data_IF_249119898602
#
_entry.id   IF_249119898602
#
_cell.length_a   1.000
_cell.length_b   1.000
_cell.length_c   1.000
_cell.angle_alpha   90.00
_cell.angle_beta   90.00
_cell.angle_gamma   90.00
#
_symmetry.space_group_name_H-M   'P 1'
#
loop_
_entity.id
_entity.type
_entity.pdbx_description
1 polymer ?
#
# COMPACT_ATOMS: atom_id res chain seq x y z
N UNK A 1 -70.31 -85.07 53.81
CA UNK A 1 -68.89 -84.72 53.30
C UNK A 1 -69.59 -83.63 52.49
N UNK A 2 -69.24 -82.30 52.92
CA UNK A 2 -69.17 -81.08 52.19
C UNK A 2 -67.66 -80.38 52.14
N UNK A 3 -66.97 -80.65 50.45
CA UNK A 3 -66.08 -79.50 50.19
C UNK A 3 -66.49 -78.14 50.39
N UNK A 4 -66.01 -77.10 51.38
CA UNK A 4 -66.44 -75.80 50.99
C UNK A 4 -65.00 -75.25 49.97
N UNK A 5 -64.80 -74.45 49.26
CA UNK A 5 -64.52 -74.03 48.10
C UNK A 5 -63.95 -72.61 48.63
N UNK A 6 -62.95 -72.32 49.27
CA UNK A 6 -63.03 -70.61 49.38
C UNK A 6 -62.46 -70.47 48.17
N UNK A 7 -63.08 -69.42 47.27
CA UNK A 7 -62.58 -68.39 46.61
C UNK A 7 -62.18 -67.49 46.81
N UNK A 8 -60.83 -66.67 47.08
CA UNK A 8 -60.26 -65.89 47.51
C UNK A 8 -61.03 -64.71 46.12
N UNK A 9 -61.69 -63.82 46.60
CA UNK A 9 -62.32 -62.89 45.71
C UNK A 9 -61.26 -61.51 45.35
N UNK A 10 -60.57 -62.59 44.33
CA UNK A 10 -59.36 -61.21 43.67
C UNK A 10 -59.97 -59.22 43.82
N UNK A 11 -60.04 -58.45 44.66
CA UNK A 11 -59.98 -57.23 44.51
C UNK A 11 -59.77 -56.70 43.65
N UNK A 12 -60.39 -56.09 42.84
CA UNK A 12 -60.04 -54.99 41.18
C UNK A 12 -59.27 -53.92 41.80
N UNK A 13 -58.64 -53.43 42.69
CA UNK A 13 -58.12 -52.42 42.87
C UNK A 13 -56.25 -52.50 42.50
N UNK A 14 -55.92 -53.27 41.74
CA UNK A 14 -54.70 -53.28 41.08
C UNK A 14 -55.19 -52.94 39.45
N UNK A 15 -56.23 -52.74 39.01
CA UNK A 15 -56.44 -52.32 37.63
C UNK A 15 -56.48 -51.24 37.63
N UNK A 16 -57.04 -49.77 38.46
CA UNK A 16 -57.25 -48.64 38.87
C UNK A 16 -56.34 -47.78 39.14
N UNK A 17 -54.89 -48.60 39.72
CA UNK A 17 -52.96 -48.05 39.72
C UNK A 17 -52.88 -48.51 38.68
N UNK A 18 -53.15 -49.42 38.02
CA UNK A 18 -52.07 -49.82 36.95
C UNK A 18 -52.94 -48.51 35.86
N UNK A 19 -53.98 -48.16 35.78
CA UNK A 19 -54.66 -47.26 34.43
C UNK A 19 -54.04 -46.27 34.98
N UNK A 20 -54.17 -46.00 35.91
CA UNK A 20 -53.26 -44.37 36.61
C UNK A 20 -52.11 -44.22 36.36
N UNK A 21 -51.41 -45.20 36.60
CA UNK A 21 -49.49 -45.56 36.50
C UNK A 21 -49.58 -45.12 34.97
N UNK A 22 -50.14 -46.14 33.87
CA UNK A 22 -50.12 -45.69 32.66
C UNK A 22 -50.38 -44.68 32.20
N UNK A 23 -51.98 -43.72 32.62
CA UNK A 23 -51.53 -42.36 32.37
C UNK A 23 -51.15 -41.51 32.78
N UNK A 24 -50.16 -42.01 33.64
CA UNK A 24 -49.21 -41.01 34.63
C UNK A 24 -47.62 -40.89 33.64
N UNK A 25 -47.40 -42.36 33.10
CA UNK A 25 -46.14 -43.20 32.04
C UNK A 25 -46.41 -42.07 30.65
N UNK A 26 -47.90 -41.82 30.22
CA UNK A 26 -48.38 -41.50 28.64
C UNK A 26 -47.95 -40.28 28.98
N UNK A 27 -48.40 -38.99 29.98
CA UNK A 27 -48.33 -38.33 30.51
C UNK A 27 -46.75 -37.27 30.12
N UNK A 28 -45.71 -37.94 30.97
CA UNK A 28 -44.60 -38.14 31.07
C UNK A 28 -43.55 -38.57 30.28
N UNK A 29 -44.43 -39.44 29.01
CA UNK A 29 -43.33 -39.90 27.70
C UNK A 29 -43.98 -38.45 27.19
N UNK A 30 -45.26 -37.98 26.65
CA UNK A 30 -45.77 -37.40 26.05
C UNK A 30 -44.78 -35.56 26.61
N UNK A 31 -44.58 -35.63 27.92
CA UNK A 31 -43.74 -34.35 28.17
C UNK A 31 -42.41 -34.59 27.73
N UNK A 32 -41.85 -35.51 27.94
CA UNK A 32 -40.47 -35.98 27.54
C UNK A 32 -40.04 -36.05 25.96
N UNK A 33 -41.02 -35.54 25.06
CA UNK A 33 -41.45 -35.60 23.62
C UNK A 33 -41.21 -34.33 23.11
N UNK A 34 -41.66 -33.54 24.41
CA UNK A 34 -42.14 -32.18 23.84
C UNK A 34 -40.62 -31.26 24.29
N UNK A 35 -40.25 -31.89 25.68
CA UNK A 35 -39.19 -31.13 26.15
C UNK A 35 -38.10 -31.85 24.64
N UNK A 36 -37.85 -32.98 24.22
CA UNK A 36 -36.79 -33.31 23.54
C UNK A 36 -36.88 -32.63 21.49
N UNK A 37 -38.26 -32.27 21.46
CA UNK A 37 -38.54 -31.73 20.13
C UNK A 37 -37.88 -30.15 20.08
N UNK A 38 -38.28 -29.22 21.80
CA UNK A 38 -38.06 -27.73 21.89
C UNK A 38 -36.98 -27.79 21.91
N UNK A 39 -35.73 -28.68 22.54
CA UNK A 39 -34.65 -29.12 23.04
C UNK A 39 -33.72 -29.28 21.57
N UNK A 40 -33.93 -29.89 20.90
CA UNK A 40 -33.56 -30.46 19.48
C UNK A 40 -33.22 -28.55 18.43
N UNK A 41 -34.61 -28.49 18.47
CA UNK A 41 -34.96 -27.02 17.80
C UNK A 41 -33.92 -26.05 18.23
N UNK A 42 -33.82 -26.10 19.20
CA UNK A 42 -32.91 -25.15 20.12
C UNK A 42 -31.06 -25.10 19.42
N UNK A 43 -30.96 -26.46 19.50
CA UNK A 43 -29.68 -27.10 19.36
C UNK A 43 -29.29 -26.72 18.51
N UNK A 44 -30.18 -27.17 17.42
CA UNK A 44 -30.06 -26.79 15.44
C UNK A 44 -30.14 -25.64 15.47
N UNK A 45 -30.57 -24.34 16.12
CA UNK A 45 -30.73 -22.61 15.90
C UNK A 45 -29.58 -22.26 16.29
N UNK A 46 -28.90 -22.69 17.69
CA UNK A 46 -27.58 -22.16 17.80
C UNK A 46 -26.78 -22.91 17.12
N UNK A 47 -26.39 -24.15 16.82
CA UNK A 47 -25.87 -24.45 15.33
C UNK A 47 -25.55 -23.67 14.45
N UNK A 48 -26.99 -23.59 13.70
CA UNK A 48 -27.13 -22.88 12.76
C UNK A 48 -26.41 -21.12 12.62
N UNK A 49 -26.87 -20.76 13.98
CA UNK A 49 -26.68 -18.71 14.08
C UNK A 49 -24.73 -18.65 14.58
N UNK A 50 -24.32 -20.09 14.70
CA UNK A 50 -23.00 -20.21 15.60
C UNK A 50 -22.14 -20.22 13.82
N UNK A 51 -22.82 -20.96 13.38
CA UNK A 51 -22.13 -21.04 11.35
C UNK A 51 -22.49 -20.27 10.87
N UNK A 52 -23.71 -19.58 11.00
CA UNK A 52 -23.77 -17.92 10.62
C UNK A 52 -23.27 -16.88 11.04
N UNK A 53 -22.68 -16.67 11.79
CA UNK A 53 -21.94 -15.78 12.43
C UNK A 53 -20.47 -15.65 12.58
N UNK A 54 -20.24 -16.98 12.32
CA UNK A 54 -18.34 -17.11 12.10
C UNK A 54 -18.52 -17.03 10.74
N UNK A 55 -19.37 -17.65 10.00
CA UNK A 55 -18.86 -16.92 8.80
C UNK A 55 -18.94 -15.90 8.13
N UNK A 56 -20.09 -14.70 8.90
CA UNK A 56 -20.24 -13.28 8.85
C UNK A 56 -18.52 -12.80 9.08
N UNK A 57 -18.01 -13.91 10.23
CA UNK A 57 -16.99 -12.99 10.62
C UNK A 57 -15.55 -13.26 9.80
N UNK A 58 -15.94 -14.64 9.21
CA UNK A 58 -14.71 -14.92 8.07
C UNK A 58 -14.62 -13.73 7.16
N UNK A 59 -15.86 -13.26 6.20
CA UNK A 59 -16.06 -12.54 5.12
C UNK A 59 -15.50 -11.36 5.65
N UNK A 60 -15.88 -10.70 6.69
CA UNK A 60 -15.06 -9.63 7.18
C UNK A 60 -13.29 -9.93 7.36
N UNK A 61 -12.86 -10.45 8.06
CA UNK A 61 -11.81 -10.86 8.14
C UNK A 61 -11.41 -10.60 7.02
N UNK A 62 -11.62 -11.75 5.62
CA UNK A 62 -10.99 -11.67 4.34
C UNK A 62 -11.04 -10.29 3.37
N UNK A 63 -12.30 -9.28 3.90
CA UNK A 63 -12.44 -8.40 3.47
C UNK A 63 -10.85 -7.36 4.00
N UNK A 64 -11.40 -7.53 5.18
CA UNK A 64 -9.66 -6.46 5.83
C UNK A 64 -8.45 -7.31 5.18
N UNK A 65 -8.29 -8.37 5.00
CA UNK A 65 -7.20 -9.40 4.39
C UNK A 65 -6.58 -8.76 2.99
N UNK A 66 -7.86 -8.25 1.93
CA UNK A 66 -7.89 -8.30 0.88
C UNK A 66 -7.41 -6.58 0.96
N UNK A 67 -7.95 -5.90 1.45
CA UNK A 67 -7.59 -4.37 1.97
C UNK A 67 -6.50 -4.25 2.34
N UNK A 68 -5.56 -5.41 3.26
CA UNK A 68 -4.09 -5.00 3.84
C UNK A 68 -3.28 -5.61 2.01
N UNK A 69 -3.54 -6.73 1.16
CA UNK A 69 -3.26 -7.00 0.11
C UNK A 69 -3.24 -5.75 -0.68
N UNK A 70 -4.29 -5.19 -0.45
CA UNK A 70 -4.26 -4.02 -1.93
C UNK A 70 -3.63 -2.65 -1.53
N UNK A 71 -3.50 -2.69 0.01
CA UNK A 71 -2.39 -1.63 0.17
C UNK A 71 -1.01 -2.08 0.02
N UNK A 72 -0.89 -2.54 -0.16
CA UNK A 72 0.95 -2.95 0.04
C UNK A 72 1.13 -3.14 -1.50
N UNK A 73 0.12 -4.17 -2.18
CA UNK A 73 0.30 -3.79 -4.23
C UNK A 73 0.11 -2.34 -4.27
N UNK A 74 -0.72 -1.10 -3.82
CA UNK A 74 -1.00 0.33 -4.45
C UNK A 74 0.73 0.66 -3.95
N UNK A 75 1.62 0.33 -2.77
CA UNK A 75 2.69 0.61 -2.78
C UNK A 75 3.88 0.17 -3.50
N UNK A 76 3.70 -1.10 -3.69
CA UNK A 76 4.85 -1.76 -4.44
C UNK A 76 4.50 -0.99 -6.20
N UNK A 77 3.75 -1.08 -6.84
CA UNK A 77 3.03 -0.11 -8.11
C UNK A 77 4.22 1.26 -7.48
N UNK A 78 3.94 2.35 -6.60
CA UNK A 78 4.57 3.78 -6.61
C UNK A 78 5.65 3.51 -6.78
N UNK A 79 6.52 2.13 -5.76
CA UNK A 79 7.87 2.33 -6.13
C UNK A 79 8.37 1.71 -7.20
N UNK A 80 7.70 0.87 -7.77
CA UNK A 80 7.78 0.42 -9.44
C UNK A 80 7.97 1.21 -10.15
N UNK A 81 6.90 2.36 -10.09
CA UNK A 81 6.85 3.79 -10.84
C UNK A 81 8.34 4.33 -10.52
N UNK A 82 8.75 4.80 -8.94
CA UNK A 82 9.89 5.36 -8.82
C UNK A 82 11.15 4.78 -9.78
N UNK A 83 11.46 2.62 -9.87
CA UNK A 83 12.31 2.56 -10.71
C UNK A 83 11.94 2.89 -12.03
N UNK A 84 11.28 3.13 -12.17
CA UNK A 84 10.79 3.27 -13.74
C UNK A 84 11.66 4.85 -14.21
N UNK A 85 10.97 6.35 -13.46
CA UNK A 85 11.64 7.47 -13.00
C UNK A 85 12.73 7.10 -13.61
N UNK A 86 13.91 6.74 -12.26
CA UNK A 86 15.17 6.66 -11.95
C UNK A 86 15.82 5.97 -13.20
N UNK A 87 15.24 4.89 -14.05
CA UNK A 87 15.34 4.49 -15.13
C UNK A 87 15.84 4.90 -16.32
N UNK A 88 14.53 5.83 -16.40
CA UNK A 88 14.58 6.70 -17.48
C UNK A 88 15.22 7.95 -17.70
N UNK A 89 15.77 8.30 -16.39
CA UNK A 89 16.61 9.64 -16.29
C UNK A 89 18.10 9.12 -16.10
N UNK A 90 18.57 7.75 -15.68
CA UNK A 90 19.65 7.19 -15.95
C UNK A 90 19.42 7.09 -17.44
N UNK A 91 19.03 6.62 -18.10
CA UNK A 91 19.16 6.25 -19.45
C UNK A 91 19.34 7.02 -20.43
N UNK A 92 18.71 8.35 -20.20
CA UNK A 92 18.99 9.91 -20.86
C UNK A 92 20.12 10.41 -20.59
N UNK A 93 20.71 10.00 -19.22
CA UNK A 93 21.77 10.66 -18.61
C UNK A 93 23.06 10.28 -19.77
N UNK A 94 23.17 8.91 -19.53
CA UNK A 94 24.06 7.89 -20.18
C UNK A 94 24.01 8.29 -21.53
N UNK A 95 22.92 8.33 -22.45
CA UNK A 95 22.88 8.76 -24.10
C UNK A 95 23.43 10.47 -24.00
N UNK A 96 23.30 11.28 -22.93
CA UNK A 96 23.44 12.89 -23.19
C UNK A 96 24.89 12.51 -22.88
N UNK A 97 25.30 11.97 -21.76
CA UNK A 97 27.02 11.48 -21.55
C UNK A 97 27.92 10.51 -22.43
N UNK A 98 27.33 9.89 -23.18
CA UNK A 98 28.12 9.33 -24.57
C UNK A 98 28.13 10.56 -25.43
N UNK A 99 27.03 11.51 -25.74
CA UNK A 99 27.07 12.43 -26.89
C UNK A 99 28.72 13.60 -26.28
N UNK A 100 28.72 13.98 -24.93
CA UNK A 100 29.89 14.90 -24.90
C UNK A 100 30.69 13.59 -24.47
N UNK A 101 31.23 12.79 -24.58
CA UNK A 101 32.18 12.14 -24.45
C UNK A 101 32.73 12.11 -25.81
N UNK A 102 31.83 11.34 -26.76
CA UNK A 102 32.46 11.50 -28.41
C UNK A 102 32.73 12.53 -28.98
N UNK A 103 32.21 13.82 -28.68
CA UNK A 103 32.48 15.22 -28.55
C UNK A 103 34.20 15.64 -27.81
N UNK A 104 34.83 14.83 -27.30
CA UNK A 104 35.97 15.25 -26.12
C UNK A 104 35.63 16.20 -25.55
N UNK A 105 34.44 16.37 -25.65
CA UNK A 105 34.26 18.01 -24.28
C UNK A 105 33.66 17.67 -23.33
N UNK A 106 34.36 17.31 -21.91
CA UNK A 106 35.71 17.68 -21.83
C UNK A 106 36.18 15.99 -22.26
N UNK A 107 37.69 16.25 -22.47
CA UNK A 107 38.19 14.73 -22.87
C UNK A 107 38.37 13.56 -22.20
N UNK A 108 38.49 12.78 -22.06
CA UNK A 108 38.41 11.67 -21.01
C UNK A 108 39.60 11.15 -20.10
N UNK A 109 40.68 11.67 -21.27
CA UNK A 109 42.17 11.97 -20.56
C UNK A 109 42.49 13.03 -19.25
N UNK A 110 41.24 13.99 -19.81
CA UNK A 110 41.77 15.13 -18.99
C UNK A 110 40.99 15.03 -17.85
N UNK A 111 40.23 13.97 -17.82
CA UNK A 111 39.22 13.51 -16.48
C UNK A 111 40.07 12.66 -15.88
N UNK A 112 40.64 11.68 -15.96
CA UNK A 112 41.55 11.12 -15.56
C UNK A 112 42.99 11.49 -15.00
N UNK A 113 43.55 12.54 -15.74
CA UNK A 113 44.46 13.50 -15.33
C UNK A 113 44.21 13.74 -13.67
N UNK A 114 43.01 14.67 -14.25
CA UNK A 114 42.30 15.44 -12.48
C UNK A 114 41.58 14.92 -11.64
N UNK A 115 41.43 13.89 -11.97
CA UNK A 115 40.63 13.01 -11.16
C UNK A 115 40.80 11.17 -10.19
N UNK A 116 41.51 10.64 -11.72
CA UNK A 116 41.92 9.41 -11.47
C UNK A 116 41.60 8.62 -12.53
N UNK A 117 41.90 7.38 -12.84
CA UNK A 117 42.00 6.65 -13.93
C UNK A 117 40.53 6.21 -14.00
N UNK A 118 39.92 5.86 -12.49
CA UNK A 118 38.48 5.57 -12.25
C UNK A 118 37.19 6.29 -13.19
N UNK A 119 37.70 7.74 -13.26
CA UNK A 119 36.63 8.56 -13.47
C UNK A 119 36.76 8.37 -15.16
N UNK A 120 38.17 8.20 -15.56
CA UNK A 120 37.77 8.26 -17.03
C UNK A 120 37.35 7.30 -17.54
N UNK A 121 37.71 6.13 -17.03
CA UNK A 121 36.87 4.86 -17.29
C UNK A 121 35.46 4.74 -17.14
N UNK A 122 34.84 5.30 -16.28
CA UNK A 122 33.14 5.81 -15.88
C UNK A 122 32.76 6.63 -16.76
N UNK A 123 33.55 7.58 -17.55
CA UNK A 123 33.13 8.61 -18.07
C UNK A 123 33.09 7.84 -19.68
N UNK A 124 34.37 7.16 -20.13
CA UNK A 124 34.15 6.30 -21.28
C UNK A 124 33.14 5.50 -21.55
N UNK A 125 32.79 4.68 -20.38
CA UNK A 125 31.90 3.46 -20.26
C UNK A 125 30.61 4.30 -20.49
N UNK A 126 29.93 5.46 -21.10
CA UNK A 126 28.99 6.15 -21.09
C UNK A 126 28.73 5.52 -22.99
N UNK A 127 29.76 5.67 -23.71
CA UNK A 127 29.92 4.95 -24.96
C UNK A 127 28.90 3.84 -25.47
N UNK A 128 28.85 3.09 -24.37
CA UNK A 128 28.10 1.97 -24.42
C UNK A 128 26.46 2.55 -24.18
N UNK A 129 26.39 3.32 -24.10
CA UNK A 129 24.52 4.08 -24.25
C UNK A 129 24.69 4.39 -25.58
N UNK A 130 25.36 4.34 -26.29
CA UNK A 130 24.95 4.94 -28.13
C UNK A 130 24.05 4.12 -28.64
N UNK A 131 24.69 2.35 -28.22
CA UNK A 131 23.70 1.11 -28.49
C UNK A 131 22.32 1.35 -27.83
N UNK A 132 21.78 2.37 -26.75
CA UNK A 132 20.79 2.09 -25.90
C UNK A 132 19.89 3.43 -27.27
N UNK A 133 20.55 4.01 -28.00
CA UNK A 133 20.35 4.93 -28.54
C UNK A 133 19.48 4.84 -30.23
N UNK A 134 19.47 4.02 -30.23
CA UNK A 134 18.23 2.93 -31.71
C UNK A 134 16.54 3.03 -30.93
N UNK A 135 16.24 4.55 -30.16
CA UNK A 135 15.88 4.28 -28.50
C UNK A 135 14.48 4.76 -28.24
N UNK A 136 13.52 4.88 -30.09
CA UNK A 136 12.26 4.92 -30.02
C UNK A 136 11.60 4.14 -29.08
N UNK A 137 11.89 2.53 -29.21
CA UNK A 137 11.37 1.44 -28.51
C UNK A 137 11.61 1.72 -26.79
N UNK A 138 13.09 2.03 -26.76
CA UNK A 138 12.74 2.00 -24.88
C UNK A 138 12.10 3.22 -24.23
N UNK A 139 12.29 4.34 -24.96
CA UNK A 139 11.35 5.74 -24.48
C UNK A 139 9.84 4.91 -24.55
N UNK A 140 9.10 4.40 -25.39
CA UNK A 140 7.66 4.13 -25.50
C UNK A 140 7.45 2.69 -24.73
N UNK A 141 8.73 1.88 -24.16
CA UNK A 141 8.21 0.86 -23.27
C UNK A 141 8.62 1.15 -21.78
N UNK A 142 8.89 2.36 -21.60
CA UNK A 142 9.12 2.61 -20.14
C UNK A 142 7.61 3.29 -19.92
N UNK A 143 7.28 4.29 -20.85
CA UNK A 143 6.09 4.76 -21.06
C UNK A 143 5.06 3.77 -20.61
N UNK A 144 4.75 2.87 -21.54
CA UNK A 144 3.88 1.75 -21.57
C UNK A 144 3.74 0.87 -20.08
N UNK A 145 5.06 0.59 -19.60
CA UNK A 145 5.02 0.06 -18.39
C UNK A 145 4.79 1.23 -17.14
N UNK A 146 4.97 2.51 -17.26
CA UNK A 146 4.60 3.65 -15.90
C UNK A 146 2.93 3.50 -16.55
N UNK A 147 2.35 3.40 -18.04
CA UNK A 147 0.93 3.55 -17.89
C UNK A 147 0.44 2.44 -17.17
N UNK A 148 0.95 1.06 -17.41
CA UNK A 148 -0.09 0.07 -16.54
C UNK A 148 0.24 -0.05 -15.10
N UNK A 149 1.31 0.99 -14.82
CA UNK A 149 1.31 1.20 -13.19
C UNK A 149 0.60 1.87 -12.67
N UNK A 150 0.01 2.76 -13.04
CA UNK A 150 -0.48 3.74 -13.12
C UNK A 150 -1.88 3.83 -13.55
N UNK A 151 -2.47 2.89 -14.30
CA UNK A 151 -3.65 2.49 -14.69
C UNK A 151 -4.48 1.85 -13.19
N UNK A 152 -3.23 0.91 -12.82
CA UNK A 152 -3.63 0.08 -11.24
C UNK A 152 -4.25 1.22 -10.23
N UNK A 153 -3.20 2.13 -9.99
CA UNK A 153 -3.50 2.82 -8.76
C UNK A 153 -4.19 3.82 -9.11
N UNK A 154 -5.13 4.55 -10.67
CA UNK A 154 -6.27 4.95 -10.81
C UNK A 154 -7.42 4.41 -11.08
N UNK A 155 -7.30 3.02 -11.52
CA UNK A 155 -8.52 2.65 -12.12
C UNK A 155 -9.41 1.34 -11.07
N UNK A 156 -8.49 0.68 -10.89
CA UNK A 156 -8.28 -0.63 -9.76
C UNK A 156 -8.35 0.09 -8.55
N UNK A 157 -7.45 0.71 -8.00
CA UNK A 157 -6.97 0.66 -6.33
C UNK A 157 -8.20 1.44 -5.63
N UNK A 158 -8.82 2.80 -6.19
CA UNK A 158 -9.60 3.36 -5.50
C UNK A 158 -11.11 2.60 -5.98
N UNK A 159 -11.13 2.11 -6.88
CA UNK A 159 -12.89 1.32 -6.76
C UNK A 159 -13.03 0.37 -6.29
N UNK A 160 -11.91 -0.48 -6.05
CA UNK A 160 -11.86 -1.42 -5.28
C UNK A 160 -12.26 -1.17 -3.59
N UNK A 161 -11.40 -0.11 -3.35
CA UNK A 161 -11.32 0.34 -1.50
C UNK A 161 -12.67 0.60 -1.74
N UNK A 162 -13.14 1.40 -2.16
CA UNK A 162 -14.41 2.67 -2.57
C UNK A 162 -15.87 1.24 -2.09
N UNK A 163 -15.84 0.41 -3.12
CA UNK A 163 -16.50 -0.90 -3.04
C UNK A 163 -16.50 -1.65 -1.41
N UNK A 164 -15.36 -2.23 -1.63
CA UNK A 164 -15.06 -2.85 0.08
C UNK A 164 -15.47 -1.52 1.09
N UNK A 165 -15.43 -0.28 1.28
CA UNK A 165 -15.75 -0.07 2.20
C UNK A 165 -17.14 0.00 2.18
N UNK A 166 -18.01 0.48 0.82
CA UNK A 166 -19.79 0.59 0.74
C UNK A 166 -20.36 -1.04 0.86
N UNK A 167 -19.81 -1.99 0.84
CA UNK A 167 -20.28 -3.49 1.15
C UNK A 167 -19.88 -4.08 2.23
N UNK A 168 -18.79 -3.63 3.01
CA UNK A 168 -18.12 -4.07 3.88
C UNK A 168 -19.15 -4.90 4.71
N UNK A 169 -20.02 -4.20 5.53
CA UNK A 169 -21.00 -5.00 6.55
C UNK A 169 -22.11 -5.28 5.94
N UNK A 170 -22.15 -5.21 4.51
CA UNK A 170 -23.44 -5.90 4.06
C UNK A 170 -23.21 -7.34 2.96
N UNK A 171 -22.10 -7.43 3.28
CA UNK A 171 -21.37 -8.48 2.82
C UNK A 171 -21.55 -9.87 3.28
N UNK A 172 -21.29 -9.02 4.89
CA UNK A 172 -20.88 -10.10 6.22
C UNK A 172 -22.56 -10.68 7.04
N UNK A 173 -23.35 -9.97 6.28
CA UNK A 173 -25.02 -10.20 6.80
C UNK A 173 -25.23 -10.83 5.11
N UNK A 174 -24.98 -10.76 4.64
CA UNK A 174 -25.55 -11.74 3.13
C UNK A 174 -25.17 -13.10 3.56
N UNK A 175 -24.07 -13.37 4.27
CA UNK A 175 -22.99 -14.60 4.45
C UNK A 175 -23.82 -14.98 5.40
N UNK A 176 -24.14 -14.72 6.51
CA UNK A 176 -25.20 -15.11 7.39
C UNK A 176 -26.28 -15.28 7.10
N UNK A 177 -27.08 -14.81 6.39
CA UNK A 177 -28.36 -15.12 5.36
C UNK A 177 -28.55 -16.23 5.18
N UNK A 178 -27.53 -16.91 4.07
CA UNK A 178 -27.32 -17.98 2.91
C UNK A 178 -27.07 -19.16 4.10
N UNK A 179 -26.15 -18.69 4.90
CA UNK A 179 -25.90 -19.87 6.04
C UNK A 179 -27.07 -20.72 6.99
N UNK A 180 -28.05 -19.25 7.12
CA UNK A 180 -29.12 -19.51 7.37
C UNK A 180 -30.38 -20.64 6.50
N UNK A 181 -30.45 -19.96 5.81
CA UNK A 181 -31.02 -20.19 4.68
C UNK A 181 -31.08 -22.05 4.36
N UNK A 182 -29.65 -21.96 3.84
CA UNK A 182 -29.19 -23.83 3.80
C UNK A 182 -29.31 -24.54 5.35
N UNK A 183 -29.16 -23.99 6.33
CA UNK A 183 -29.75 -24.67 7.61
C UNK A 183 -31.17 -24.98 7.69
N UNK A 184 -31.76 -24.36 7.21
CA UNK A 184 -33.44 -24.60 7.30
C UNK A 184 -34.07 -24.56 6.10
N UNK A 185 -33.52 -25.15 4.89
CA UNK A 185 -34.46 -25.70 3.63
C UNK A 185 -35.88 -25.90 3.14
N UNK A 186 -36.29 -26.37 5.06
CA UNK A 186 -38.13 -26.51 4.93
C UNK A 186 -38.72 -25.03 5.11
N UNK A 187 -38.08 -24.19 5.34
CA UNK A 187 -38.43 -22.60 5.72
C UNK A 187 -38.01 -21.96 4.38
N UNK A 188 -38.84 -21.80 3.48
CA UNK A 188 -39.01 -20.27 2.68
C UNK A 188 -38.79 -19.08 3.43
N UNK A 189 -37.79 -18.30 2.13
CA UNK A 189 -36.94 -17.20 2.47
C UNK A 189 -37.86 -16.07 3.44
N UNK A 190 -39.27 -16.22 3.13
CA UNK A 190 -40.18 -15.25 3.40
C UNK A 190 -40.89 -15.41 4.50
N UNK A 191 -40.47 -16.85 5.27
CA UNK A 191 -41.40 -17.00 6.82
C UNK A 191 -40.06 -17.44 7.79
N UNK A 192 -40.68 -16.73 8.59
CA UNK A 192 -40.39 -16.61 10.05
C UNK A 192 -39.12 -16.03 10.62
N UNK A 193 -38.08 -16.47 9.88
CA UNK A 193 -36.64 -15.72 10.67
C UNK A 193 -36.43 -14.58 10.97
N UNK A 194 -36.55 -14.05 12.13
CA UNK A 194 -36.08 -12.53 12.14
C UNK A 194 -34.82 -12.47 12.57
N UNK A 195 -33.92 -12.35 11.41
CA UNK A 195 -32.05 -11.71 11.94
C UNK A 195 -32.08 -10.71 11.75
N UNK A 196 -31.04 -10.43 12.83
CA UNK A 196 -30.55 -9.11 13.09
C UNK A 196 -28.84 -9.09 13.53
N UNK A 197 -28.52 -8.87 12.46
CA UNK A 197 -26.64 -8.73 12.61
C UNK A 197 -25.85 -7.04 13.06
N UNK A 198 -25.55 -7.50 14.02
CA UNK A 198 -25.36 -5.70 14.69
C UNK A 198 -23.29 -6.09 14.43
N UNK A 199 -22.88 -4.77 14.16
CA UNK A 199 -21.10 -4.79 13.91
C UNK A 199 -20.73 -3.81 15.06
N UNK A 200 -20.20 -3.93 15.71
CA UNK A 200 -19.27 -3.25 17.28
C UNK A 200 -17.81 -3.16 16.56
N UNK A 201 -17.34 -2.35 16.57
CA UNK A 201 -17.99 -0.64 16.27
C UNK A 201 -18.30 -0.40 14.66
N UNK A 202 -19.26 0.58 14.99
CA UNK A 202 -20.31 0.50 13.74
C UNK A 202 -19.19 0.89 12.54
N UNK A 203 -18.20 1.56 12.72
CA UNK A 203 -17.17 2.60 11.71
C UNK A 203 -16.08 1.50 11.63
N UNK A 204 -16.03 0.90 11.15
CA UNK A 204 -14.35 -0.40 11.26
C UNK A 204 -13.37 0.22 10.34
N UNK A 205 -13.68 1.19 9.09
CA UNK A 205 -12.76 1.58 7.99
C UNK A 205 -13.22 2.88 7.79
N UNK A 206 -11.95 4.20 7.95
CA UNK A 206 -11.75 5.09 7.69
C UNK A 206 -10.70 5.20 6.32
N UNK A 207 -11.30 6.63 6.12
CA UNK A 207 -10.60 7.40 4.83
C UNK A 207 -9.30 8.23 5.01
N UNK A 208 -8.08 7.81 4.89
CA UNK A 208 -7.25 9.21 4.96
C UNK A 208 -6.32 9.66 4.08
N UNK A 209 -6.50 11.00 3.83
CA UNK A 209 -5.58 11.85 2.80
C UNK A 209 -4.01 11.10 2.74
N UNK A 210 -4.15 11.26 1.34
CA UNK A 210 -3.01 11.04 0.65
C UNK A 210 -1.24 11.13 0.88
N UNK A 211 -1.37 12.61 1.62
CA UNK A 211 -0.38 13.43 1.43
C UNK A 211 0.45 13.72 2.50
N UNK A 212 -0.04 12.66 4.01
CA UNK A 212 0.49 12.43 4.96
C UNK A 212 0.64 10.81 4.93
N UNK A 213 -0.10 9.67 5.34
CA UNK A 213 0.42 8.54 5.81
C UNK A 213 0.77 7.73 4.74
N UNK A 214 -0.05 7.73 3.53
CA UNK A 214 -0.28 7.10 1.80
C UNK A 214 1.64 7.64 1.98
N UNK A 215 1.90 8.65 1.48
CA UNK A 215 2.73 9.56 1.01
C UNK A 215 4.37 9.00 1.94
N UNK A 216 4.21 9.24 3.41
CA UNK A 216 5.15 8.60 3.85
C UNK A 216 5.76 7.11 3.91
N UNK A 217 4.30 6.02 3.97
CA UNK A 217 5.08 4.74 3.55
C UNK A 217 5.90 3.99 1.94
N UNK A 218 4.79 5.37 1.18
CA UNK A 218 5.43 5.60 -0.05
C UNK A 218 7.14 5.65 -0.30
N UNK A 219 7.47 6.49 0.24
CA UNK A 219 8.79 7.16 0.32
C UNK A 219 9.52 6.10 0.99
N UNK A 220 8.83 5.83 2.67
CA UNK A 220 9.70 5.04 3.10
C UNK A 220 10.07 3.79 2.68
N UNK A 221 9.20 2.86 2.00
CA UNK A 221 9.13 1.67 0.69
C UNK A 221 10.29 1.77 -0.01
N UNK A 222 10.16 2.66 -0.75
CA UNK A 222 11.01 3.67 -1.71
C UNK A 222 12.65 3.50 -1.38
N UNK A 223 12.38 4.00 0.02
CA UNK A 223 14.18 4.32 0.85
C UNK A 223 15.32 2.90 0.90
N UNK A 224 14.56 1.58 1.03
CA UNK A 224 15.02 0.62 1.48
C UNK A 224 15.84 0.36 0.12
N UNK A 225 15.57 0.68 -1.24
CA UNK A 225 16.10 0.39 -2.44
C UNK A 225 16.79 1.24 -2.78
N UNK A 226 18.61 1.34 -2.86
CA UNK A 226 19.93 1.74 -3.18
C UNK A 226 19.73 2.58 -4.37
N UNK A 227 18.77 1.82 -5.61
CA UNK A 227 19.01 2.52 -6.83
C UNK A 227 18.06 4.35 -6.84
N UNK A 228 17.11 4.36 -5.54
CA UNK A 228 15.96 5.51 -5.72
C UNK A 228 16.76 6.23 -4.97
N UNK A 229 18.00 6.25 -4.26
CA UNK A 229 18.52 7.02 -2.82
C UNK A 229 19.37 8.27 -4.07
N UNK A 230 19.34 9.25 -3.50
CA UNK A 230 20.63 10.31 -3.58
C UNK A 230 21.45 9.86 -4.36
N UNK A 231 21.57 10.45 -5.47
CA UNK A 231 23.11 10.00 -6.30
C UNK A 231 24.16 10.59 -6.20
N UNK A 232 24.28 11.56 -5.27
CA UNK A 232 25.22 12.55 -5.23
C UNK A 232 26.95 12.59 -5.05
N UNK A 233 27.70 13.03 -5.38
CA UNK A 233 29.06 13.06 -5.57
C UNK A 233 29.93 13.94 -5.92
N UNK A 234 30.58 14.18 -5.31
CA UNK A 234 32.26 15.35 -5.96
C UNK A 234 33.38 15.20 -5.62
N UNK A 235 33.94 14.65 -6.99
CA UNK A 235 35.58 14.50 -6.79
C UNK A 235 36.65 15.86 -6.47
N UNK A 236 37.29 16.25 -6.39
CA UNK A 236 38.37 17.12 -6.27
C UNK A 236 39.38 16.61 -6.87
N UNK A 237 39.97 17.49 -7.77
CA UNK A 237 41.57 17.43 -7.21
C UNK A 237 42.48 17.16 -6.48
N UNK A 238 43.59 16.27 -6.76
CA UNK A 238 44.93 16.13 -5.53
C UNK A 238 46.17 17.63 -5.21
N UNK A 239 45.71 18.28 -6.73
CA UNK A 239 46.91 19.57 -6.60
C UNK A 239 46.51 20.77 -6.58
N UNK A 240 47.07 21.58 -5.89
CA UNK A 240 46.78 23.52 -6.24
C UNK A 240 46.74 23.54 -7.81
N UNK A 241 45.66 24.22 -8.40
CA UNK A 241 45.43 24.40 -9.55
C UNK A 241 46.02 25.79 -10.57
N UNK A 242 45.82 26.50 -9.49
CA UNK A 242 46.17 27.76 -9.49
C UNK A 242 46.40 28.82 -8.40
N UNK A 243 48.09 29.39 -8.56
CA UNK A 243 48.44 30.11 -7.02
C UNK A 243 47.45 31.23 -6.64
N UNK A 244 46.48 32.10 -7.43
CA UNK A 244 45.74 33.32 -7.60
C UNK A 244 44.66 32.44 -6.50
N UNK A 245 44.15 30.86 -6.49
CA UNK A 245 43.27 30.66 -5.86
C UNK A 245 43.84 29.12 -5.16
N UNK A 246 44.30 29.28 -4.43
CA UNK A 246 45.09 28.13 -3.58
C UNK A 246 44.33 27.29 -2.79
N UNK A 247 42.82 27.78 -2.19
CA UNK A 247 42.12 26.56 -1.15
C UNK A 247 41.13 26.19 -2.31
N UNK A 248 40.76 26.78 -3.57
CA UNK A 248 40.09 25.51 -4.43
C UNK A 248 40.50 24.72 -5.39
N UNK A 249 39.87 23.98 -5.50
CA UNK A 249 40.26 22.96 -6.76
C UNK A 249 39.50 22.49 -7.67
N UNK A 250 39.43 21.97 -8.98
CA UNK A 250 38.96 21.48 -9.47
C UNK A 250 37.93 20.52 -9.28
N UNK A 251 36.80 20.26 -9.58
CA UNK A 251 35.49 19.55 -9.15
C UNK A 251 34.88 18.50 -10.74
N UNK A 252 34.35 17.67 -9.71
CA UNK A 252 33.60 16.90 -10.44
C UNK A 252 32.31 16.61 -9.59
N UNK A 253 31.34 16.83 -10.46
CA UNK A 253 30.17 16.85 -9.64
C UNK A 253 28.93 16.34 -10.09
N UNK A 254 28.22 15.08 -9.41
CA UNK A 254 27.13 14.40 -9.75
C UNK A 254 25.96 14.13 -8.99
N UNK A 255 25.23 15.18 -9.46
CA UNK A 255 23.81 15.37 -8.97
C UNK A 255 22.38 14.42 -9.08
N UNK A 256 21.76 13.31 -8.74
CA UNK A 256 21.18 12.65 -9.30
C UNK A 256 19.97 12.85 -8.11
N UNK A 257 18.35 12.61 -7.79
CA UNK A 257 17.82 12.20 -6.99
C UNK A 257 16.63 11.83 -8.10
N UNK A 258 15.83 10.88 -7.09
CA UNK A 258 14.27 10.56 -7.62
C UNK A 258 12.80 10.87 -6.22
N UNK A 259 12.68 11.34 -6.39
CA UNK A 259 11.40 12.35 -5.52
C UNK A 259 10.29 11.86 -6.04
N UNK A 260 9.07 11.68 -4.91
CA UNK A 260 8.08 11.68 -4.91
C UNK A 260 7.64 13.29 -5.16
N UNK A 261 6.61 13.56 -5.69
CA UNK A 261 5.72 14.86 -5.79
C UNK A 261 4.30 14.14 -5.32
N UNK A 262 4.24 15.09 -4.24
CA UNK A 262 2.57 14.37 -4.05
C UNK A 262 1.45 14.51 -4.17
N UNK A 263 1.94 15.73 -5.14
CA UNK A 263 0.67 16.32 -6.09
C UNK A 263 0.66 16.23 -7.83
N UNK A 264 2.09 15.51 -8.04
CA UNK A 264 2.24 15.50 -9.46
C UNK A 264 2.89 13.86 -9.94
N UNK A 265 3.61 12.91 -8.83
CA UNK A 265 4.06 12.08 -8.94
C UNK A 265 5.70 11.51 -9.07
N UNK A 266 5.80 10.83 -9.05
CA UNK A 266 7.35 10.62 -9.33
C UNK A 266 8.14 11.10 -10.00
N UNK A 267 9.22 11.89 -10.32
CA UNK A 267 10.05 12.51 -10.63
C UNK A 267 11.39 12.08 -10.71
N UNK A 268 12.31 12.31 -11.83
CA UNK A 268 13.60 12.26 -11.78
C UNK A 268 15.12 13.21 -11.89
N UNK A 269 15.76 13.16 -11.44
CA UNK A 269 16.78 13.94 -12.38
C UNK A 269 18.37 13.34 -12.09
N UNK A 270 19.10 13.30 -13.19
CA UNK A 270 20.54 13.19 -13.06
C UNK A 270 21.39 14.31 -13.71
N UNK A 271 22.76 14.46 -13.33
CA UNK A 271 23.72 15.29 -13.82
C UNK A 271 24.99 14.97 -13.78
N UNK A 272 25.91 15.31 -14.61
CA UNK A 272 27.71 15.46 -14.00
C UNK A 272 27.97 16.58 -15.03
N UNK A 273 28.73 17.35 -14.03
CA UNK A 273 29.07 18.24 -14.47
C UNK A 273 31.36 18.18 -14.04
N UNK A 274 31.73 18.71 -14.75
CA UNK A 274 33.36 19.01 -14.46
C UNK A 274 33.17 20.49 -14.36
N UNK A 275 33.67 20.82 -12.65
CA UNK A 275 33.68 22.54 -13.02
C UNK A 275 34.60 22.63 -12.63
N UNK A 276 35.58 23.55 -13.69
CA UNK A 276 37.00 23.97 -13.66
C UNK A 276 37.27 25.50 -13.13
N UNK A 277 38.17 24.94 -12.66
CA UNK A 277 38.53 26.29 -11.51
C UNK A 277 39.48 27.58 -12.58
N UNK A 278 39.03 28.40 -12.62
CA UNK A 278 39.59 29.02 -13.51
C UNK A 278 40.02 30.82 -12.65
N UNK A 279 40.51 31.59 -13.18
CA UNK A 279 40.93 32.85 -12.68
C UNK A 279 40.91 34.32 -13.84
N UNK A 280 40.53 35.32 -13.76
CA UNK A 280 40.45 36.67 -14.60
C UNK A 280 40.89 37.65 -13.87
N UNK A 281 41.17 38.61 -13.86
CA UNK A 281 41.42 40.12 -13.13
C UNK A 281 40.12 40.88 -13.01
N UNK A 282 38.66 39.91 -13.51
CA UNK A 282 37.55 40.96 -13.29
C UNK A 282 36.75 40.48 -11.84
N UNK A 283 36.63 39.29 -12.17
CA UNK A 283 36.11 38.56 -11.30
C UNK A 283 36.73 37.85 -10.50
N UNK A 284 37.79 37.93 -10.62
CA UNK A 284 38.85 36.99 -9.33
C UNK A 284 38.44 35.46 -10.13
N UNK A 285 38.40 34.31 -8.76
CA UNK A 285 38.60 33.04 -9.24
C UNK A 285 36.97 32.72 -9.42
N UNK A 286 36.61 31.58 -10.25
CA UNK A 286 35.56 30.90 -10.63
C UNK A 286 35.55 29.33 -11.01
N UNK A 287 34.50 29.00 -11.40
CA UNK A 287 34.16 27.66 -11.86
C UNK A 287 33.54 27.57 -13.05
N UNK A 288 34.07 27.43 -14.17
CA UNK A 288 33.59 27.73 -15.12
C UNK A 288 32.85 25.40 -15.77
N UNK A 289 31.45 25.56 -15.74
CA UNK A 289 30.68 24.26 -15.93
C UNK A 289 30.99 23.62 -17.47
N UNK A 290 31.20 22.77 -17.01
CA UNK A 290 31.57 21.74 -18.55
C UNK A 290 30.20 20.81 -18.31
N UNK A 291 28.75 20.30 -18.60
CA UNK A 291 28.31 19.40 -18.58
C UNK A 291 28.34 18.22 -19.57
N UNK A 292 28.98 17.48 -18.50
CA UNK A 292 29.23 15.85 -19.13
C UNK A 292 27.79 15.17 -19.43
N UNK A 293 26.68 14.64 -18.64
CA UNK A 293 25.84 14.16 -18.72
C UNK A 293 24.47 14.86 -18.00
N UNK A 294 23.91 14.70 -18.66
CA UNK A 294 22.35 15.17 -17.79
C UNK A 294 20.91 14.54 -18.29
N UNK A 295 19.94 14.46 -17.60
CA UNK A 295 18.90 14.36 -17.82
C UNK A 295 17.69 14.72 -16.43
N UNK A 296 16.57 15.11 -17.42
CA UNK A 296 15.04 15.66 -16.72
C UNK A 296 13.97 14.73 -16.52
N UNK A 297 13.53 14.11 -16.19
CA UNK A 297 12.19 13.38 -16.11
C UNK A 297 10.97 13.97 -15.17
N UNK A 298 10.73 14.37 -15.98
CA UNK A 298 9.25 15.37 -14.97
C UNK A 298 8.28 14.44 -14.99
N UNK A 299 7.88 14.32 -13.82
CA UNK A 299 6.40 13.41 -13.94
C UNK A 299 5.05 14.10 -13.76
N UNK A 300 5.29 15.47 -14.86
CA UNK A 300 4.31 16.02 -15.49
C UNK A 300 4.49 16.98 -16.43
N UNK A 301 4.16 17.61 -17.52
CA UNK A 301 4.91 18.52 -18.69
C UNK A 301 4.57 19.83 -17.94
N UNK A 302 6.00 20.52 -18.56
CA UNK A 302 6.53 22.05 -17.48
C UNK A 302 6.95 21.90 -16.48
N UNK A 303 6.85 21.00 -15.66
CA UNK A 303 7.82 20.80 -13.91
C UNK A 303 8.88 20.68 -14.18
N UNK A 304 9.81 22.10 -13.82
CA UNK A 304 10.98 22.29 -13.65
C UNK A 304 11.98 21.26 -12.73
N UNK A 305 13.20 21.28 -12.96
CA UNK A 305 13.63 20.68 -11.98
C UNK A 305 13.96 21.44 -10.58
N UNK A 306 14.22 20.89 -9.72
CA UNK A 306 15.25 21.76 -8.01
C UNK A 306 16.35 22.44 -8.95
N UNK A 307 16.33 23.66 -8.08
CA UNK A 307 17.61 24.60 -8.14
C UNK A 307 17.59 24.85 -9.06
N UNK A 308 19.10 25.72 -9.28
CA UNK A 308 19.28 26.73 -10.37
C UNK A 308 19.20 26.27 -11.14
N UNK A 309 18.23 26.97 -12.33
CA UNK A 309 18.79 26.37 -14.14
C UNK A 309 18.16 27.41 -15.11
N UNK A 310 18.03 27.53 -15.96
CA UNK A 310 17.87 28.43 -17.22
C UNK A 310 16.97 27.98 -18.24
N UNK A 311 15.82 28.83 -18.52
CA UNK A 311 15.34 27.45 -19.73
C UNK A 311 15.73 27.34 -21.18
N UNK A 312 16.48 28.36 -21.46
CA UNK A 312 16.86 28.52 -22.65
C UNK A 312 19.07 28.66 -22.47
N UNK A 313 19.23 27.79 -22.58
CA UNK A 313 20.37 27.96 -22.29
C UNK A 313 21.83 27.75 -23.67
N UNK A 314 23.10 28.78 -23.67
CA UNK A 314 23.58 28.72 -25.35
C UNK A 314 24.15 27.30 -25.35
N UNK A 315 23.63 26.77 -26.17
CA UNK A 315 24.10 25.19 -26.83
C UNK A 315 25.88 25.24 -26.60
N UNK A 316 26.68 26.18 -26.81
CA UNK A 316 28.73 26.70 -26.21
C UNK A 316 28.55 27.81 -26.13
N UNK A 317 29.82 27.97 -25.81
CA UNK A 317 30.41 29.46 -25.46
C UNK A 317 31.32 29.77 -26.32
N UNK A 318 31.10 29.60 -27.50
CA UNK A 318 32.08 30.37 -28.41
C UNK A 318 31.75 32.14 -28.83
N UNK A 319 30.23 32.40 -28.52
CA UNK A 319 30.26 33.84 -29.00
C UNK A 319 30.30 34.58 -27.76
N UNK A 320 30.35 34.25 -26.62
CA UNK A 320 30.29 34.89 -25.46
C UNK A 320 31.19 33.49 -24.66
N UNK A 321 31.92 34.90 -23.36
CA UNK A 321 32.39 33.92 -22.56
C UNK A 321 31.60 33.33 -21.69
N UNK A 322 31.40 32.58 -20.63
CA UNK A 322 30.55 31.96 -19.70
C UNK A 322 30.19 32.57 -18.52
N UNK A 323 31.30 33.28 -18.22
CA UNK A 323 31.27 34.18 -16.82
C UNK A 323 30.65 35.24 -17.02
N UNK A 324 30.39 35.79 -18.26
CA UNK A 324 30.02 37.12 -18.74
C UNK A 324 28.34 36.65 -19.04
N UNK A 325 28.54 35.70 -19.70
CA UNK A 325 26.44 35.19 -19.87
C UNK A 325 26.13 34.56 -18.35
N UNK A 326 26.79 34.20 -17.67
CA UNK A 326 26.34 34.21 -16.56
C UNK A 326 25.89 35.28 -15.64
N UNK A 327 27.05 36.31 -15.42
CA UNK A 327 26.35 37.88 -14.79
C UNK A 327 25.40 38.32 -15.44
N UNK A 328 25.26 38.33 -17.06
CA UNK A 328 24.33 38.89 -17.89
C UNK A 328 22.87 38.15 -17.85
N UNK A 329 23.09 36.45 -17.78
CA UNK A 329 21.79 35.93 -17.96
C UNK A 329 21.31 35.13 -16.90
N UNK A 330 22.51 34.43 -16.62
CA UNK A 330 22.32 33.24 -15.62
C UNK A 330 21.68 33.64 -14.24
N UNK A 331 23.01 34.65 -13.62
CA UNK A 331 22.09 34.69 -12.19
C UNK A 331 23.49 34.21 -11.14
N UNK A 332 23.62 32.91 -11.66
CA UNK A 332 23.81 31.87 -10.67
C UNK A 332 25.68 32.32 -10.21
N UNK A 333 25.50 31.70 -8.88
CA UNK A 333 27.20 31.95 -8.16
C UNK A 333 28.35 31.33 -9.13
N UNK A 334 29.06 31.71 -9.09
CA UNK A 334 30.05 31.22 -10.01
C UNK A 334 31.35 30.21 -9.38
N UNK A 335 31.28 30.59 -8.15
CA UNK A 335 31.94 29.85 -6.75
C UNK A 335 31.12 29.01 -6.07
N UNK A 336 29.99 29.49 -5.47
CA UNK A 336 29.25 28.58 -4.98
C UNK A 336 28.43 27.83 -5.64
N UNK A 337 27.48 26.53 -4.21
CA UNK A 337 26.56 25.71 -4.86
C UNK A 337 27.35 24.67 -5.08
N UNK A 338 27.33 23.59 -3.92
CA UNK A 338 27.43 21.79 -4.93
C UNK A 338 26.45 21.54 -5.68
N UNK A 339 26.40 22.48 -6.91
CA UNK A 339 25.18 21.92 -8.03
C UNK A 339 26.11 22.19 -9.41
N UNK A 340 24.99 22.03 -10.49
CA UNK A 340 24.96 21.42 -12.13
C UNK A 340 24.03 22.55 -12.39
N UNK A 341 24.61 24.14 -12.61
CA UNK A 341 23.14 24.65 -13.07
C UNK A 341 22.93 24.48 -14.65
N UNK A 342 24.28 24.27 -15.32
CA UNK A 342 23.75 24.26 -16.97
C UNK A 342 23.75 23.00 -16.97
N UNK A 343 24.06 21.75 -16.49
CA UNK A 343 23.58 20.55 -16.92
C UNK A 343 22.21 20.55 -16.61
N UNK A 344 21.45 21.22 -15.37
CA UNK A 344 20.29 20.65 -15.30
C UNK A 344 19.82 21.62 -16.43
N UNK A 345 19.86 22.86 -16.68
CA UNK A 345 19.55 23.67 -18.27
C UNK A 345 19.43 22.42 -19.00
N UNK A 346 20.19 22.27 -19.64
CA UNK A 346 20.42 21.31 -20.78
C UNK A 346 19.36 19.79 -20.34
N UNK A 347 19.26 19.34 -19.19
CA UNK A 347 19.00 18.21 -18.74
C UNK A 347 17.12 18.84 -18.84
N UNK A 348 16.16 20.48 -18.42
CA UNK A 348 15.38 20.73 -18.90
C UNK A 348 14.98 20.74 -20.52
N UNK A 349 15.91 21.64 -21.17
CA UNK A 349 15.26 21.34 -22.51
C UNK A 349 15.38 20.24 -23.53
N UNK A 350 15.78 19.44 -22.66
CA UNK A 350 15.37 17.44 -23.64
C UNK A 350 14.76 17.02 -22.61
N UNK A 351 13.93 17.55 -21.14
CA UNK A 351 12.83 17.16 -20.89
C UNK A 351 11.92 15.77 -21.27
N UNK A 352 12.01 14.44 -20.72
CA UNK A 352 11.19 13.90 -20.96
C UNK A 352 10.28 12.84 -19.92
N UNK A 353 8.91 13.63 -20.66
CA UNK A 353 7.94 13.52 -18.96
C UNK A 353 7.32 12.07 -19.31
N UNK A 354 7.60 11.52 -17.48
CA UNK A 354 6.65 10.03 -17.53
C UNK A 354 5.78 10.44 -15.94
N UNK A 355 4.16 10.90 -16.94
CA UNK A 355 3.46 11.16 -16.40
C UNK A 355 3.11 9.31 -15.49
N UNK A 356 3.40 9.39 -14.08
CA UNK A 356 2.99 8.42 -13.15
C UNK A 356 1.66 8.96 -12.09
N UNK A 357 1.10 7.94 -11.68
CA UNK A 357 0.17 8.08 -10.78
C UNK A 357 0.29 8.91 -9.77
N UNK A 358 -0.95 10.31 -9.64
CA UNK A 358 -0.65 10.82 -8.30
C UNK A 358 -1.27 9.85 -7.22
N UNK A 359 -0.45 10.48 -5.68
CA UNK A 359 -1.22 9.86 -4.60
C UNK A 359 -2.74 9.70 -4.56
N UNK A 360 -3.22 8.29 -4.26
CA UNK A 360 -4.61 8.49 -3.62
C UNK A 360 -5.22 8.41 -2.20
N UNK A 361 -6.22 8.71 -1.56
CA UNK A 361 -6.36 8.40 -0.69
C UNK A 361 -6.87 6.43 0.06
N UNK A 362 -6.34 6.27 1.02
CA UNK A 362 -6.71 4.96 1.69
C UNK A 362 -7.23 4.64 2.36
N UNK A 363 -7.61 3.69 2.44
CA UNK A 363 -8.34 3.09 3.97
C UNK A 363 -7.69 2.56 4.84
N UNK A 364 -8.09 3.05 5.34
CA UNK A 364 -7.52 2.48 7.29
C UNK A 364 -7.99 2.32 8.26
N UNK A 365 -7.90 1.25 9.25
CA UNK A 365 -8.52 1.10 10.20
C UNK A 365 -9.15 2.27 11.14
N UNK A 366 -10.30 2.96 11.06
CA UNK A 366 -11.03 3.82 12.08
C UNK A 366 -10.05 3.55 13.39
N UNK A 367 -9.87 4.86 14.45
CA UNK A 367 -9.28 4.87 15.50
C UNK A 367 -9.68 4.19 16.39
N UNK A 368 -8.68 3.90 17.50
CA UNK A 368 -9.13 2.50 18.34
C UNK A 368 -10.18 1.03 17.89
N UNK A 369 -9.92 0.97 16.76
CA UNK A 369 -10.34 -0.50 15.61
C UNK A 369 -9.56 -1.16 16.46
N UNK A 370 -9.24 -2.23 17.43
CA UNK A 370 -9.06 -4.03 17.46
C UNK A 370 -8.91 -5.02 17.44
N UNK A 371 -10.55 -5.49 17.06
CA UNK A 371 -11.68 -6.19 16.58
C UNK A 371 -12.48 -5.59 16.52
N UNK A 372 -13.40 -6.33 15.49
CA UNK A 372 -15.01 -6.39 14.97
C UNK A 372 -15.62 -7.36 15.96
N UNK A 373 -16.87 -7.26 16.02
CA UNK A 373 -17.63 -8.18 17.17
C UNK A 373 -18.69 -7.71 15.97
N UNK A 374 -19.33 -9.17 15.95
CA UNK A 374 -20.48 -9.43 15.11
C UNK A 374 -21.52 -9.75 15.98
N UNK A 375 -22.25 -9.59 16.19
CA UNK A 375 -23.62 -10.14 16.89
C UNK A 375 -24.86 -10.73 16.17
N UNK A 376 -25.11 -12.00 15.95
CA UNK A 376 -26.35 -12.43 15.00
C UNK A 376 -27.51 -12.66 16.18
N UNK A 377 -29.03 -12.09 15.94
CA UNK A 377 -29.61 -12.84 17.16
C UNK A 377 -30.86 -13.29 15.80
N UNK A 378 -31.24 -14.08 16.12
CA UNK A 378 -32.09 -14.83 15.33
C UNK A 378 -33.27 -15.35 16.40
N UNK A 379 -34.48 -14.93 15.74
CA UNK A 379 -35.73 -15.38 16.36
C UNK A 379 -36.32 -16.29 15.66
N UNK A 380 -37.34 -17.04 16.09
CA UNK A 380 -37.98 -18.53 15.25
C UNK A 380 -39.17 -18.63 16.57
N UNK A 381 -40.56 -18.09 15.42
CA UNK A 381 -41.67 -18.45 16.31
C UNK A 381 -41.79 -19.63 15.61
N UNK A 382 -42.58 -20.69 16.85
CA UNK A 382 -42.40 -21.89 17.23
C UNK A 382 -44.43 -22.14 17.16
N UNK A 383 -44.73 -23.05 17.04
CA UNK A 383 -46.13 -23.15 17.30
C UNK A 383 -46.82 -23.12 18.62
N UNK A 384 -46.03 -23.11 20.01
CA UNK A 384 -45.97 -22.37 21.22
C UNK A 384 -45.33 -21.72 21.84
N UNK A 385 -44.13 -21.20 21.07
CA UNK A 385 -43.25 -20.32 21.66
C UNK A 385 -42.27 -19.88 21.10
N UNK A 386 -41.33 -18.41 21.08
CA UNK A 386 -40.71 -17.76 20.15
C UNK A 386 -39.53 -18.55 21.09
N UNK A 387 -38.51 -18.87 19.78
CA UNK A 387 -36.79 -19.44 20.05
C UNK A 387 -36.07 -18.18 19.83
N UNK A 388 -35.14 -17.64 20.82
CA UNK A 388 -34.39 -16.93 20.47
C UNK A 388 -33.06 -16.91 20.76
N UNK A 389 -32.34 -16.96 19.88
CA UNK A 389 -30.60 -17.55 20.09
C UNK A 389 -30.08 -16.42 20.02
N UNK A 390 -28.73 -16.21 20.62
CA UNK A 390 -27.69 -14.94 20.23
C UNK A 390 -26.20 -15.85 20.03
N UNK A 391 -25.43 -15.74 18.90
CA UNK A 391 -24.19 -15.62 18.96
C UNK A 391 -23.42 -14.55 18.22
N UNK A 392 -22.25 -14.90 18.85
CA UNK A 392 -20.89 -13.93 18.46
C UNK A 392 -19.70 -14.06 18.16
N UNK A 393 -19.11 -13.43 16.92
CA UNK A 393 -18.32 -14.06 16.20
C UNK A 393 -17.09 -12.15 16.37
N UNK A 394 -15.79 -12.87 16.71
CA UNK A 394 -15.48 -11.64 16.73
C UNK A 394 -13.59 -11.64 15.73
N UNK A 395 -14.02 -10.62 14.71
CA UNK A 395 -12.56 -10.76 14.07
C UNK A 395 -11.41 -9.62 14.24
N UNK A 396 -10.52 -10.21 14.73
CA UNK A 396 -9.13 -9.62 15.65
C UNK A 396 -8.02 -9.98 14.74
N UNK A 397 -7.29 -9.16 15.03
CA UNK A 397 -5.83 -8.91 14.34
C UNK A 397 -4.73 -10.03 15.05
N UNK A 398 -4.32 -11.29 14.23
CA UNK A 398 -3.07 -12.47 15.30
C UNK A 398 -1.88 -12.43 14.40
N UNK A 399 -1.17 -11.47 14.73
CA UNK A 399 0.32 -11.54 14.42
C UNK A 399 0.90 -12.32 14.91
N UNK A 400 1.87 -13.42 13.31
CA UNK A 400 2.19 -14.17 13.98
C UNK A 400 3.67 -14.24 14.58
N UNK A 401 4.22 -14.98 15.74
CA UNK A 401 5.00 -15.15 16.66
C UNK A 401 6.22 -14.32 16.13
N UNK A 402 7.02 -13.99 17.01
CA UNK A 402 7.59 -12.76 16.95
C UNK A 402 8.20 -11.56 16.31
N UNK A 403 6.69 -10.88 15.96
CA UNK A 403 6.99 -9.39 16.14
C UNK A 403 5.23 -8.95 16.15
N UNK A 404 4.74 -8.27 17.41
CA UNK A 404 4.06 -7.46 17.89
C UNK A 404 3.61 -6.17 17.07
N UNK A 405 3.03 -6.79 15.66
CA UNK A 405 2.54 -5.10 15.22
C UNK A 405 0.70 -4.89 15.96
N UNK A 406 0.44 -3.70 15.95
CA UNK A 406 -0.42 -3.04 16.14
C UNK A 406 -1.98 -3.22 15.03
N UNK A 407 -3.01 -3.75 15.10
CA UNK A 407 -4.29 -4.08 14.06
C UNK A 407 -3.64 -2.82 13.10
N UNK A 408 -3.56 -3.12 11.98
CA UNK A 408 -3.69 -2.13 10.53
C UNK A 408 -3.96 -2.86 9.40
N UNK A 409 -3.98 -2.50 8.35
CA UNK A 409 -4.62 -2.61 6.93
C UNK A 409 -3.17 -2.67 6.02
N UNK A 410 -2.28 -3.62 6.46
CA UNK A 410 -1.23 -3.61 5.28
C UNK A 410 -0.51 -4.81 5.68
N UNK A 411 -0.79 -5.94 6.68
CA UNK A 411 -0.48 -7.08 6.93
C UNK A 411 -1.90 -7.85 7.04
N UNK A 412 -2.24 -8.63 6.20
CA UNK A 412 -3.07 -9.90 6.37
C UNK A 412 -3.40 -10.78 7.25
N UNK A 413 -3.26 -10.10 8.47
CA UNK A 413 -3.61 -11.10 9.86
C UNK A 413 -4.71 -10.57 10.47
N UNK A 414 -5.87 -10.40 9.77
CA UNK A 414 -7.21 -10.53 9.98
C UNK A 414 -7.86 -12.12 10.40
N UNK A 415 -8.26 -12.53 11.88
CA UNK A 415 -8.87 -14.02 11.79
C UNK A 415 -10.36 -13.90 12.35
N UNK A 416 -11.04 -14.72 12.28
CA UNK A 416 -12.54 -15.02 12.97
C UNK A 416 -12.44 -15.61 13.97
N UNK A 417 -13.12 -15.74 15.25
CA UNK A 417 -13.36 -16.80 16.11
C UNK A 417 -14.54 -16.50 17.02
N UNK A 418 -15.27 -17.98 16.91
CA UNK A 418 -16.57 -17.83 17.61
C UNK A 418 -16.20 -17.51 19.14
N UNK A 419 -17.31 -16.48 19.99
CA UNK A 419 -17.02 -16.02 21.50
C UNK A 419 -18.23 -16.68 22.00
N UNK A 420 -17.82 -17.68 22.97
CA UNK A 420 -18.78 -18.31 23.86
C UNK A 420 -19.64 -16.92 24.47
N UNK A 421 -20.79 -17.37 24.73
CA UNK A 421 -21.71 -16.31 26.07
C UNK A 421 -20.67 -16.96 27.07
N UNK A 422 -20.10 -15.99 27.85
CA UNK A 422 -19.21 -16.17 29.15
C UNK A 422 -17.84 -15.51 29.10
N UNK A 423 -17.16 -14.85 27.82
CA UNK A 423 -15.46 -14.81 28.27
C UNK A 423 -15.43 -13.69 27.55
N UNK A 424 -15.98 -12.62 28.21
CA UNK A 424 -15.33 -11.38 28.41
C UNK A 424 -15.55 -10.47 29.64
N UNK A 425 -14.95 -10.34 30.85
CA UNK A 425 -15.11 -9.01 31.82
C UNK A 425 -16.30 -8.18 31.28
N UNK A 426 -17.46 -8.08 32.30
CA UNK A 426 -17.88 -6.82 32.46
C UNK A 426 -16.94 -5.41 33.00
N UNK A 427 -16.31 -4.71 32.05
CA UNK A 427 -16.04 -3.41 32.62
C UNK A 427 -17.66 -2.49 32.57
N UNK A 428 -17.82 -2.68 33.66
CA UNK A 428 -18.58 -1.62 34.42
C UNK A 428 -17.98 -0.55 35.11
N UNK A 429 -18.15 0.87 34.26
CA UNK A 429 -17.54 1.57 35.10
C UNK A 429 -18.92 2.40 36.02
N UNK A 430 -18.41 2.98 37.54
CA UNK A 430 -18.93 3.29 38.05
C UNK A 430 -19.11 5.04 37.95
#
# INVERSE_FOLDING_TARGET
MRHVSHSSAQQGQVLVLGIVCLAVLVLLFNRAFWVGDISSAKMRQNSATDTAVYSAGLVQARLLNMLALLNRAYVAHHVASAHLATAASWGHFALTQAERFGRANPPASLIGLMFGPAHARDYASSAKALGLGESLSLQSRLQSAVLAHTEFSNQVFGRVQENLQLHFFSLAKQSAEVILQRSYPEKNAASMLRVQLQQRPNTVLAKVAAQSFVADWVRDSAGNYAFLQPRNYTAKNKWVVSARCPHLRHQLRRRGETRLDDKAGWRSGDTLSFHALRSNRWIGCYYREYAMGYAWVPSQQGQVPDGVFIEDPPENFSQQDFWRWVREVAGWDLLGEDANPLASSYGYALAQPLTSATLQPALVLAPNVSAVSLILEVTQPTASLTLTTKSRAEVAYVSPAHVSHRPNLFMPYWESRLIAEGSVPSWSES
#
